data_IF_870177493147
#
_entry.id   IF_870177493147
#
_cell.length_a   1.000
_cell.length_b   1.000
_cell.length_c   1.000
_cell.angle_alpha   90.00
_cell.angle_beta   90.00
_cell.angle_gamma   90.00
#
_symmetry.space_group_name_H-M   'P 1'
#
loop_
_entity.id
_entity.type
_entity.pdbx_description
1 polymer ?
#
# COMPACT_ATOMS: atom_id res chain seq x y z
N UNK A 1 7.39 60.77 6.51
CA UNK A 1 6.92 59.35 6.56
C UNK A 1 7.21 58.97 5.14
N UNK A 2 8.53 58.28 5.58
CA UNK A 2 9.37 57.87 4.69
C UNK A 2 8.93 56.49 4.33
N UNK A 3 8.75 55.75 3.31
CA UNK A 3 8.49 54.38 2.90
C UNK A 3 9.45 54.02 2.44
N UNK A 4 10.47 53.11 3.27
CA UNK A 4 12.02 52.92 2.63
C UNK A 4 12.11 51.62 1.53
N UNK A 5 12.56 52.01 0.00
CA UNK A 5 12.09 50.88 -1.12
C UNK A 5 13.18 49.97 -0.50
N UNK A 6 13.99 49.64 0.09
CA UNK A 6 14.41 48.45 0.33
C UNK A 6 13.54 47.33 0.67
N UNK A 7 12.86 47.48 1.66
CA UNK A 7 12.08 46.46 2.35
C UNK A 7 10.73 45.82 1.40
N UNK A 8 10.48 46.42 0.04
CA UNK A 8 9.72 45.39 -0.42
C UNK A 8 9.85 44.93 -1.86
N UNK A 9 11.70 45.34 -2.47
CA UNK A 9 12.47 44.35 -2.75
C UNK A 9 12.54 42.84 -2.43
N UNK A 10 12.79 42.80 -0.97
CA UNK A 10 13.07 42.20 -0.60
C UNK A 10 11.42 40.97 0.14
N UNK A 11 11.01 41.16 0.07
CA UNK A 11 9.45 40.73 0.37
C UNK A 11 9.06 40.14 -1.20
N UNK A 12 9.42 41.25 -2.18
CA UNK A 12 8.98 40.36 -3.66
C UNK A 12 9.60 39.24 -3.79
N UNK A 13 11.22 39.05 -3.65
CA UNK A 13 12.02 38.30 -3.52
C UNK A 13 11.66 37.11 -2.79
N UNK A 14 11.14 36.87 -1.66
CA UNK A 14 10.90 36.17 -0.78
C UNK A 14 9.20 35.31 -1.51
N UNK A 15 8.27 36.42 -1.76
CA UNK A 15 7.40 35.62 -2.41
C UNK A 15 7.74 35.21 -4.06
N UNK A 16 8.50 35.43 -4.72
CA UNK A 16 9.06 34.95 -5.80
C UNK A 16 9.68 33.41 -5.41
N UNK A 17 10.40 33.14 -4.86
CA UNK A 17 11.34 32.10 -4.20
C UNK A 17 10.05 30.92 -3.71
N UNK A 18 9.23 31.71 -2.74
CA UNK A 18 8.02 30.66 -2.22
C UNK A 18 7.07 30.40 -3.15
N UNK A 19 7.08 30.93 -4.47
CA UNK A 19 6.17 30.56 -5.34
C UNK A 19 7.02 29.76 -6.72
N UNK A 20 8.54 29.47 -5.91
CA UNK A 20 9.27 27.77 -7.07
C UNK A 20 8.02 26.53 -6.85
N UNK A 21 8.40 26.34 -7.69
CA UNK A 21 7.02 24.97 -8.13
C UNK A 21 8.12 23.83 -6.87
N UNK A 22 7.51 23.54 -6.04
CA UNK A 22 7.86 22.33 -4.91
C UNK A 22 8.64 21.85 -6.09
N UNK A 23 10.26 21.08 -5.02
CA UNK A 23 11.09 20.27 -6.03
C UNK A 23 9.89 18.85 -6.30
N UNK A 24 9.94 18.04 -7.75
CA UNK A 24 9.03 17.18 -7.66
C UNK A 24 10.14 16.16 -7.01
N UNK A 25 9.66 15.39 -5.62
CA UNK A 25 10.38 14.08 -5.12
C UNK A 25 10.00 13.18 -5.95
N UNK A 26 11.39 12.97 -6.57
CA UNK A 26 11.78 12.26 -7.34
C UNK A 26 10.63 10.63 -7.15
N UNK A 27 9.90 10.56 -8.26
CA UNK A 27 9.41 9.12 -7.39
C UNK A 27 10.28 7.27 -7.12
N UNK A 28 10.44 7.50 -6.47
CA UNK A 28 11.82 6.61 -6.28
C UNK A 28 11.26 5.07 -6.66
N UNK A 29 12.37 4.89 -7.65
CA UNK A 29 12.05 3.46 -8.30
C UNK A 29 11.48 2.51 -7.30
N UNK A 30 10.38 2.40 -7.91
CA UNK A 30 9.53 0.58 -6.85
C UNK A 30 10.69 -0.51 -7.02
N UNK A 31 11.77 -0.43 -7.68
CA UNK A 31 12.77 -1.81 -7.56
C UNK A 31 13.34 -2.18 -6.14
N UNK A 32 12.19 -3.86 -5.91
CA UNK A 32 12.85 -3.44 -4.07
C UNK A 32 13.97 -4.17 -4.58
N UNK A 33 14.36 -4.03 -2.96
CA UNK A 33 15.91 -4.59 -2.93
C UNK A 33 15.25 -6.31 -3.25
N UNK A 34 16.62 -6.87 -3.57
CA UNK A 34 16.81 -8.65 -3.50
C UNK A 34 16.17 -9.11 -2.20
N UNK A 35 16.30 -8.54 -1.06
CA UNK A 35 16.18 -8.67 0.16
C UNK A 35 14.67 -9.03 0.73
N UNK A 36 13.85 -7.85 -0.14
CA UNK A 36 12.39 -7.49 0.08
C UNK A 36 11.61 -8.04 -0.62
N UNK A 37 12.39 -8.77 -2.06
CA UNK A 37 11.03 -9.64 -3.04
C UNK A 37 10.49 -10.70 -2.23
N UNK A 38 9.67 -10.54 -1.09
CA UNK A 38 8.76 -11.88 -0.72
C UNK A 38 8.60 -13.03 -2.21
N UNK A 39 9.42 -14.05 -2.08
CA UNK A 39 8.97 -15.56 -3.11
C UNK A 39 8.23 -15.98 -3.43
N UNK A 40 6.86 -15.60 -2.62
CA UNK A 40 5.83 -15.97 -2.95
C UNK A 40 4.61 -15.21 -4.02
N UNK A 41 5.28 -14.04 -3.68
CA UNK A 41 3.91 -12.84 -4.16
C UNK A 41 4.41 -12.49 -5.27
N UNK A 42 3.45 -12.61 -6.16
CA UNK A 42 3.59 -12.37 -7.86
C UNK A 42 2.25 -11.15 -7.82
N UNK A 43 2.74 -10.43 -9.52
CA UNK A 43 2.08 -9.54 -9.81
C UNK A 43 2.28 -9.17 -11.31
N UNK A 44 1.94 -10.86 -12.30
CA UNK A 44 1.55 -11.24 -12.89
C UNK A 44 -0.21 -11.78 -13.15
N UNK A 45 -0.67 -11.68 -13.87
CA UNK A 45 -1.96 -12.22 -14.41
C UNK A 45 -1.99 -14.10 -14.23
N UNK A 46 -2.88 -14.20 -12.65
CA UNK A 46 -2.70 -15.73 -12.71
C UNK A 46 -3.55 -16.85 -13.83
N UNK A 47 -3.14 -18.38 -13.96
CA UNK A 47 -3.80 -19.02 -14.91
C UNK A 47 -5.17 -19.21 -14.13
N UNK A 48 -5.20 -19.20 -12.83
CA UNK A 48 -6.34 -19.76 -12.31
C UNK A 48 -7.37 -18.74 -12.21
N UNK A 49 -8.77 -19.29 -12.73
CA UNK A 49 -9.54 -18.45 -13.54
C UNK A 49 -10.62 -17.78 -11.87
N UNK A 50 -10.78 -18.35 -10.93
CA UNK A 50 -11.04 -17.46 -9.30
C UNK A 50 -10.63 -16.86 -9.28
N UNK A 51 -8.73 -16.89 -9.39
CA UNK A 51 -7.51 -16.22 -8.34
C UNK A 51 -7.15 -15.07 -9.75
N UNK A 52 -7.55 -15.11 -11.12
CA UNK A 52 -7.51 -14.09 -12.25
C UNK A 52 -8.79 -13.50 -12.28
N UNK A 53 -9.86 -13.47 -12.03
CA UNK A 53 -10.98 -12.89 -11.54
C UNK A 53 -10.53 -11.81 -10.64
N UNK A 54 -10.37 -12.22 -9.56
CA UNK A 54 -10.15 -11.76 -7.75
C UNK A 54 -8.83 -10.46 -8.42
N UNK A 55 -8.05 -10.95 -9.15
CA UNK A 55 -6.66 -10.20 -9.23
C UNK A 55 -7.15 -9.23 -10.31
N UNK A 56 -7.77 -9.30 -11.16
CA UNK A 56 -7.94 -8.30 -12.30
C UNK A 56 -9.39 -6.98 -11.39
N UNK A 57 -9.86 -8.03 -10.25
CA UNK A 57 -10.66 -6.78 -9.71
C UNK A 57 -10.10 -6.15 -8.63
N UNK A 58 -8.76 -6.57 -8.10
CA UNK A 58 -7.83 -5.62 -7.18
C UNK A 58 -7.12 -4.59 -8.28
N UNK A 59 -6.61 -4.95 -9.61
CA UNK A 59 -6.16 -4.53 -10.48
C UNK A 59 -7.47 -3.09 -10.52
N UNK A 60 -7.82 -3.12 -10.98
CA UNK A 60 -9.37 -2.16 -11.38
C UNK A 60 -9.38 -1.21 -10.25
N UNK A 61 -9.65 -1.79 -8.72
CA UNK A 61 -9.76 -1.04 -7.70
C UNK A 61 -8.72 -0.35 -7.07
N UNK A 62 -7.47 -0.66 -7.64
CA UNK A 62 -5.83 -0.13 -7.03
C UNK A 62 -5.37 0.55 -8.32
N UNK A 63 -6.00 0.90 -9.11
CA UNK A 63 -5.33 1.48 -10.41
C UNK A 63 -6.01 3.22 -9.93
N UNK A 64 -4.86 4.00 -10.33
CA UNK A 64 -4.54 5.36 -9.72
C UNK A 64 -3.87 5.95 -8.07
N UNK A 65 -4.42 4.66 -7.35
CA UNK A 65 -3.74 4.78 -5.98
C UNK A 65 -2.34 4.51 -5.84
N UNK A 66 -1.96 5.65 -4.57
CA UNK A 66 -0.72 5.35 -4.01
C UNK A 66 -0.74 5.78 -2.54
N UNK A 67 -0.14 4.39 -1.25
CA UNK A 67 0.12 4.72 -0.01
C UNK A 67 1.02 6.13 -0.05
N UNK A 68 0.11 7.04 0.67
CA UNK A 68 1.06 8.36 0.88
C UNK A 68 1.78 8.02 2.21
N UNK A 69 2.82 8.12 2.82
CA UNK A 69 3.75 8.27 4.27
C UNK A 69 4.80 9.31 4.21
N UNK A 70 6.00 9.09 4.16
CA UNK A 70 6.94 10.30 3.75
C UNK A 70 7.05 10.20 2.43
N UNK A 71 7.12 8.97 1.66
CA UNK A 71 7.27 9.14 0.08
C UNK A 71 5.69 8.74 -0.32
N UNK A 72 5.71 8.87 -1.33
CA UNK A 72 4.58 8.41 -2.27
C UNK A 72 4.28 7.22 -3.35
N UNK A 73 4.22 5.84 -2.91
CA UNK A 73 4.13 4.60 -3.65
C UNK A 73 3.17 4.07 -4.02
N UNK A 74 3.42 3.94 -5.52
CA UNK A 74 2.13 2.97 -6.08
C UNK A 74 1.19 1.86 -5.27
N UNK A 75 0.50 1.77 -5.42
CA UNK A 75 -0.15 0.28 -5.39
C UNK A 75 -0.18 -0.63 -6.25
N UNK A 76 0.44 -1.99 -6.01
CA UNK A 76 0.47 -3.35 -7.17
C UNK A 76 -0.34 -4.12 -6.09
N UNK A 77 -1.20 -4.48 -7.80
CA UNK A 77 -1.74 -5.97 -6.95
C UNK A 77 -1.00 -6.83 -7.15
N UNK A 78 -1.22 -7.91 -5.74
CA UNK A 78 -0.61 -8.96 -5.40
C UNK A 78 -1.37 -10.48 -5.79
N UNK A 79 -0.86 -11.60 -5.57
CA UNK A 79 -0.83 -12.87 -4.96
C UNK A 79 -0.44 -14.11 -4.87
N UNK A 80 -0.98 -14.67 -4.36
CA UNK A 80 -0.02 -15.98 -3.92
C UNK A 80 -0.87 -16.99 -4.06
N UNK A 81 -0.26 -18.51 -4.58
CA UNK A 81 -0.75 -19.32 -5.06
C UNK A 81 -1.44 -20.23 -3.80
N UNK A 82 -2.92 -20.98 -4.23
CA UNK A 82 -3.56 -21.79 -3.71
C UNK A 82 -2.46 -22.99 -2.85
N UNK A 83 -1.69 -23.21 -3.63
CA UNK A 83 -0.70 -24.53 -2.98
C UNK A 83 0.18 -24.02 -1.64
N UNK A 84 0.60 -22.45 -2.25
CA UNK A 84 1.46 -21.77 -0.96
C UNK A 84 0.59 -21.02 0.01
N UNK A 85 -0.77 -21.13 0.28
CA UNK A 85 -1.42 -21.09 1.49
C UNK A 85 -1.26 -21.45 2.64
N UNK A 86 -0.71 -21.42 3.77
CA UNK A 86 -1.00 -22.02 5.20
C UNK A 86 -2.43 -22.13 5.62
N UNK A 87 -2.48 -23.66 5.69
CA UNK A 87 -4.14 -23.93 6.53
C UNK A 87 -4.07 -23.80 7.90
N UNK A 88 -2.67 -23.23 8.48
CA UNK A 88 -2.86 -22.69 9.76
C UNK A 88 -2.70 -20.89 10.14
N UNK A 89 -2.88 -20.21 8.65
CA UNK A 89 -3.52 -18.49 8.80
C UNK A 89 -4.75 -18.05 9.32
N UNK A 90 -5.25 -19.25 9.71
CA UNK A 90 -7.04 -18.76 10.35
C UNK A 90 -6.90 -19.08 11.76
N UNK A 91 -5.70 -19.40 12.82
CA UNK A 91 -6.29 -19.86 13.81
C UNK A 91 -4.94 -19.91 14.93
N UNK A 92 -3.79 -18.64 14.78
CA UNK A 92 -3.22 -18.23 15.34
C UNK A 92 -1.81 -18.56 15.34
N UNK A 93 -1.00 -17.40 16.03
CA UNK A 93 0.61 -16.56 15.51
C UNK A 93 0.64 -16.08 14.11
N UNK A 94 -0.58 -15.40 13.72
CA UNK A 94 -0.86 -14.92 12.35
C UNK A 94 0.72 -14.46 11.76
N UNK A 95 1.30 -13.64 12.61
CA UNK A 95 2.87 -12.99 11.76
C UNK A 95 3.88 -14.14 11.27
N UNK A 96 4.02 -15.29 12.21
CA UNK A 96 4.63 -16.14 11.56
C UNK A 96 4.32 -17.16 10.00
N UNK A 97 3.03 -17.42 9.84
CA UNK A 97 1.98 -17.41 9.13
C UNK A 97 2.14 -16.71 8.03
N UNK A 98 1.97 -15.71 8.11
CA UNK A 98 1.74 -14.25 6.98
C UNK A 98 3.41 -14.31 6.50
N UNK A 99 4.56 -14.01 7.02
CA UNK A 99 6.00 -14.29 6.66
C UNK A 99 6.18 -15.14 5.78
N UNK A 100 5.87 -16.67 6.21
CA UNK A 100 5.56 -17.94 5.40
C UNK A 100 4.71 -17.83 4.12
N UNK A 101 3.51 -17.14 3.76
CA UNK A 101 2.79 -17.36 2.65
C UNK A 101 3.48 -16.09 1.89
N UNK A 102 3.97 -14.82 2.41
CA UNK A 102 4.58 -14.51 1.27
C UNK A 102 5.92 -14.62 0.74
N UNK A 103 6.79 -15.94 1.77
CA UNK A 103 8.20 -16.44 1.69
C UNK A 103 8.86 -15.36 2.02
N UNK A 104 8.74 -14.47 3.16
CA UNK A 104 9.73 -13.50 3.33
C UNK A 104 10.51 -14.38 4.18
N UNK A 105 11.39 -13.45 4.77
CA UNK A 105 12.55 -14.09 5.67
C UNK A 105 11.70 -13.67 7.36
N UNK A 106 11.81 -15.79 8.07
CA UNK A 106 11.25 -15.92 9.03
C UNK A 106 11.59 -15.32 10.68
N UNK A 107 12.62 -13.97 10.50
CA UNK A 107 13.10 -13.36 11.24
C UNK A 107 12.66 -11.98 11.06
N UNK A 108 12.13 -11.89 9.91
CA UNK A 108 11.56 -10.07 9.75
C UNK A 108 10.18 -9.67 10.53
N UNK A 109 10.59 -8.42 11.02
CA UNK A 109 9.48 -7.97 11.60
C UNK A 109 7.86 -8.08 10.27
N UNK A 110 6.84 -8.21 11.31
CA UNK A 110 5.71 -8.52 10.95
C UNK A 110 4.63 -8.19 11.73
N UNK A 111 3.75 -6.58 11.16
CA UNK A 111 3.02 -6.03 12.21
C UNK A 111 1.91 -6.27 11.70
N UNK A 112 0.53 -6.84 12.25
CA UNK A 112 -0.47 -6.64 12.02
C UNK A 112 -1.08 -5.18 12.32
N UNK A 113 -1.88 -4.49 10.91
CA UNK A 113 -2.33 -3.35 11.41
C UNK A 113 -3.34 -3.60 11.36
N UNK A 114 -4.43 -2.55 12.59
CA UNK A 114 -5.55 -2.45 12.34
C UNK A 114 -6.32 -1.89 10.92
N UNK A 115 -7.38 -2.54 10.12
CA UNK A 115 -7.73 -2.74 9.00
C UNK A 115 -8.43 -1.27 8.60
N UNK A 116 -9.54 -1.26 9.56
CA UNK A 116 -10.36 -0.16 9.24
C UNK A 116 -9.56 1.36 9.47
N UNK A 117 -8.93 1.76 10.30
CA UNK A 117 -8.01 2.50 10.57
C UNK A 117 -6.66 2.78 9.86
N UNK A 118 -6.58 1.61 8.99
CA UNK A 118 -5.33 1.96 7.81
C UNK A 118 -5.96 2.48 6.57
N UNK A 119 -7.06 1.66 6.37
CA UNK A 119 -8.33 2.66 4.87
C UNK A 119 -8.16 3.88 4.70
N UNK A 120 -8.98 4.00 6.60
CA UNK A 120 -9.54 5.62 6.73
C UNK A 120 -8.14 6.50 7.02
N UNK A 121 -6.94 6.68 7.48
CA UNK A 121 -5.40 7.16 7.21
C UNK A 121 -5.81 7.35 5.72
N UNK A 122 -5.47 6.07 5.04
CA UNK A 122 -4.73 6.34 3.60
C UNK A 122 -6.05 7.16 2.85
N UNK A 123 -7.33 6.83 2.74
CA UNK A 123 -8.39 7.74 2.24
C UNK A 123 -8.46 9.26 2.86
N UNK A 124 -8.02 9.53 4.07
CA UNK A 124 -7.93 10.87 4.85
C UNK A 124 -6.55 11.33 4.30
N UNK A 125 -5.58 10.85 4.11
CA UNK A 125 -3.85 11.46 3.49
C UNK A 125 -4.36 11.35 2.17
N UNK A 126 -4.78 10.38 1.16
CA UNK A 126 -5.17 11.15 0.02
C UNK A 126 -6.04 12.23 -0.18
N UNK A 127 -7.38 12.52 0.32
CA UNK A 127 -7.78 13.85 0.56
C UNK A 127 -6.86 14.76 1.39
N UNK A 128 -5.82 14.85 1.60
CA UNK A 128 -5.15 15.96 2.60
C UNK A 128 -4.27 16.29 0.90
N UNK A 129 -3.79 15.73 0.26
CA UNK A 129 -2.80 15.79 -0.37
C UNK A 129 -3.44 16.09 -2.13
N UNK A 130 -4.70 16.61 -1.88
CA UNK A 130 -5.63 16.68 -3.25
C UNK A 130 -5.83 15.89 -4.13
N UNK A 131 -5.69 14.74 -4.01
CA UNK A 131 -6.19 13.77 -4.71
C UNK A 131 -7.90 13.68 -5.19
N UNK A 132 -7.97 14.00 -6.57
CA UNK A 132 -9.23 14.16 -6.89
C UNK A 132 -9.94 12.56 -6.61
N UNK A 133 -10.86 12.40 -5.88
CA UNK A 133 -11.28 11.34 -5.50
C UNK A 133 -10.69 10.09 -4.66
N UNK A 134 -8.89 10.37 -4.09
CA UNK A 134 -8.69 9.61 -3.84
C UNK A 134 -8.98 8.91 -2.70
N UNK A 135 -10.23 9.91 -1.64
CA UNK A 135 -10.41 9.18 -0.47
C UNK A 135 -11.87 8.17 -0.54
N UNK A 136 -12.33 8.45 -2.21
CA UNK A 136 -13.65 7.41 -2.57
C UNK A 136 -12.95 6.02 -2.99
N UNK A 137 -11.56 6.10 -3.52
CA UNK A 137 -10.93 5.03 -4.75
C UNK A 137 -10.56 3.90 -3.74
N UNK A 138 -10.08 4.90 -2.20
CA UNK A 138 -9.23 4.14 -1.30
C UNK A 138 -10.76 2.98 -0.64
N UNK A 139 -11.89 4.01 0.12
CA UNK A 139 -13.07 2.92 0.44
C UNK A 139 -13.50 2.32 -0.55
N UNK A 140 -13.73 2.49 -2.03
CA UNK A 140 -14.01 1.43 -3.49
C UNK A 140 -12.86 0.38 -2.62
N UNK A 141 -11.74 0.57 -2.92
CA UNK A 141 -10.26 -0.81 -2.52
C UNK A 141 -10.65 -1.43 -1.87
N UNK A 142 -11.13 -0.99 -0.27
CA UNK A 142 -11.32 -1.36 1.07
C UNK A 142 -12.84 -2.62 0.61
N UNK A 143 -13.84 -1.73 0.19
CA UNK A 143 -14.90 -2.84 0.17
C UNK A 143 -14.34 -3.70 -1.42
N UNK A 144 -13.74 -3.67 -2.57
CA UNK A 144 -13.55 -4.37 -3.16
C UNK A 144 -12.72 -6.05 -2.77
N UNK A 145 -11.98 -5.65 -1.69
CA UNK A 145 -11.23 -6.67 -1.09
C UNK A 145 -11.91 -7.63 0.17
N UNK A 146 -12.97 -6.99 0.91
CA UNK A 146 -13.94 -7.50 1.77
C UNK A 146 -15.01 -8.28 1.03
N UNK A 147 -15.31 -7.96 -0.03
CA UNK A 147 -16.00 -8.57 -1.45
C UNK A 147 -15.96 -9.86 -1.81
N UNK A 148 -14.26 -9.87 -2.04
CA UNK A 148 -13.27 -10.99 -2.50
C UNK A 148 -13.34 -12.13 -1.30
N UNK A 149 -12.65 -11.53 -0.13
CA UNK A 149 -11.77 -12.49 1.13
C UNK A 149 -13.32 -12.78 2.11
N UNK A 150 -14.30 -13.13 1.74
CA UNK A 150 -16.10 -13.57 2.46
C UNK A 150 -16.07 -12.03 3.40
N UNK A 151 -17.25 -12.29 4.35
CA UNK A 151 -17.84 -11.59 5.55
C UNK A 151 -17.46 -11.57 6.46
N UNK A 152 -16.34 -12.95 6.55
CA UNK A 152 -15.83 -13.36 7.89
C UNK A 152 -14.60 -12.75 8.62
N UNK A 153 -14.36 -11.32 8.67
CA UNK A 153 -13.18 -10.72 8.88
C UNK A 153 -11.81 -11.13 8.22
N UNK A 154 -11.55 -11.51 7.29
CA UNK A 154 -10.30 -12.45 6.50
C UNK A 154 -9.52 -11.16 5.85
N UNK A 155 -10.08 -10.15 5.59
CA UNK A 155 -9.30 -8.74 5.14
C UNK A 155 -8.21 -8.10 6.02
N UNK A 156 -6.95 -8.65 6.13
CA UNK A 156 -5.90 -7.74 7.04
C UNK A 156 -5.06 -7.55 6.48
N UNK A 157 -4.47 -6.45 7.04
CA UNK A 157 -3.36 -4.98 6.51
C UNK A 157 -2.09 -5.44 7.57
N UNK A 158 -1.15 -5.95 6.99
CA UNK A 158 0.57 -6.05 7.58
C UNK A 158 1.39 -5.36 6.96
N UNK A 159 2.33 -5.15 7.87
CA UNK A 159 3.40 -3.90 7.49
C UNK A 159 4.97 -5.09 8.18
N UNK A 160 5.42 -5.58 7.31
CA UNK A 160 6.28 -6.59 6.85
C UNK A 160 7.86 -5.66 6.60
N UNK A 161 8.65 -6.41 7.14
CA UNK A 161 10.00 -5.39 6.95
C UNK A 161 10.40 -4.15 8.39
N UNK A 162 11.26 -3.39 7.92
CA UNK A 162 12.08 -2.52 8.88
C UNK A 162 11.57 -1.53 8.51
N UNK A 163 11.99 -0.89 9.71
CA UNK A 163 11.75 0.89 9.64
C UNK A 163 12.18 1.90 8.00
N UNK A 164 13.31 1.09 7.60
CA UNK A 164 13.90 1.68 6.00
C UNK A 164 13.46 1.11 4.96
N UNK A 165 13.15 -0.06 4.95
CA UNK A 165 12.45 -0.71 3.95
C UNK A 165 11.23 -1.35 4.36
N UNK A 166 9.93 -0.98 4.48
CA UNK A 166 8.85 -2.06 4.96
C UNK A 166 7.55 -2.17 3.58
N UNK A 167 7.43 -3.08 3.91
CA UNK A 167 5.98 -3.43 2.78
C UNK A 167 4.57 -3.71 3.84
N UNK A 168 3.70 -2.57 2.91
CA UNK A 168 2.20 -2.80 3.67
C UNK A 168 1.79 -3.57 2.55
N UNK A 169 1.58 -4.68 3.07
CA UNK A 169 -0.02 -5.69 2.23
C UNK A 169 -1.15 -5.31 2.91
N UNK A 170 -2.16 -5.36 1.94
CA UNK A 170 -3.66 -5.42 2.49
C UNK A 170 -3.99 -5.93 1.21
N UNK A 171 -5.38 -7.24 2.00
CA UNK A 171 -5.88 -8.41 1.35
C UNK A 171 -6.12 -9.54 2.13
N UNK A 172 -6.68 -10.79 1.54
CA UNK A 172 -6.79 -11.93 2.52
C UNK A 172 -6.85 -12.98 1.55
N UNK A 173 -7.08 -14.25 2.10
CA UNK A 173 -7.22 -15.48 1.70
C UNK A 173 -8.98 -15.41 0.94
N UNK A 174 -8.64 -15.94 -0.14
CA UNK A 174 -9.94 -16.08 -1.53
C UNK A 174 -10.76 -17.11 -0.63
N UNK A 175 -12.14 -17.51 -0.71
CA UNK A 175 -12.83 -18.53 -0.32
C UNK A 175 -12.32 -19.95 -0.76
N UNK A 176 -12.92 -20.47 -0.31
CA UNK A 176 -12.24 -22.27 -0.72
C UNK A 176 -10.64 -22.61 -0.51
N UNK A 177 -10.03 -21.29 -0.04
CA UNK A 177 -8.35 -21.71 -0.38
C UNK A 177 -8.37 -21.26 -1.60
N UNK A 178 -8.27 -20.48 -2.55
CA UNK A 178 -8.42 -20.28 -3.82
C UNK A 178 -6.88 -19.59 -4.02
N UNK A 179 -6.28 -19.27 -3.05
CA UNK A 179 -5.30 -18.22 -3.12
C UNK A 179 -5.24 -17.47 -2.43
N UNK A 180 -4.18 -15.97 -2.05
CA UNK A 180 -4.48 -14.82 -1.39
C UNK A 180 -4.57 -13.84 -2.72
N UNK A 181 -5.10 -13.05 -2.50
CA UNK A 181 -5.02 -11.93 -3.13
C UNK A 181 -5.10 -10.53 -2.23
N UNK A 182 -4.24 -9.60 -3.23
CA UNK A 182 -4.77 -8.12 -2.06
C UNK A 182 -3.40 -7.34 -3.05
N UNK A 183 -3.38 -5.74 -2.28
CA UNK A 183 -2.14 -4.83 -2.94
C UNK A 183 -1.43 -4.69 -2.08
N UNK A 184 -0.32 -3.95 -2.14
CA UNK A 184 0.96 -4.03 -1.70
C UNK A 184 1.62 -2.36 -1.91
N UNK A 185 1.99 -1.85 -1.11
CA UNK A 185 2.47 -0.71 -1.35
C UNK A 185 4.02 -0.86 -0.84
N UNK A 186 5.18 0.39 -0.68
CA UNK A 186 6.24 0.10 -0.01
C UNK A 186 5.72 1.44 0.97
N UNK A 187 6.07 1.28 2.17
CA UNK A 187 6.27 1.80 3.31
C UNK A 187 7.45 2.47 3.85
N UNK A 188 8.00 3.90 3.27
CA UNK A 188 9.62 4.15 4.25
C UNK A 188 8.71 5.21 4.62
N UNK A 189 9.29 4.90 6.41
CA UNK A 189 9.85 6.07 7.41
C UNK A 189 11.36 5.98 7.79
N UNK A 190 11.67 7.53 7.78
CA UNK A 190 12.95 7.79 8.17
C UNK A 190 13.15 8.23 9.46
#
# INVERSE_FOLDING_TARGET
MSSDPAGDDAYLRFLQQANEPLPQTAAVSSTPSPATLHANTRTSLPTETTLAEAYRSVVAAADGLCLISETEADLEAVYVLPEQVPAALVDGDAHQQFLLLLGANPNASAERLDTAAFFERAASAASNAGLANGAQLWRSLMQTLNNLVDDSGHLQVWRVGDDSEAWVYAGGILPDGAGYVGVRALDVET
#
